data_IF_918570280330
#
_entry.id   IF_918570280330
#
_cell.length_a   1.000
_cell.length_b   1.000
_cell.length_c   1.000
_cell.angle_alpha   90.00
_cell.angle_beta   90.00
_cell.angle_gamma   90.00
#
_symmetry.space_group_name_H-M   'P 1'
#
loop_
_entity.id
_entity.type
_entity.pdbx_description
1 polymer ?
#
# COMPACT_ATOMS: atom_id res chain seq x y z
N UNK A 1 3.67 4.76 17.57
CA UNK A 1 2.76 4.87 16.45
C UNK A 1 2.72 3.71 15.58
N UNK A 2 1.19 3.54 14.90
CA UNK A 2 1.39 2.27 14.33
C UNK A 2 1.40 2.96 12.82
N UNK A 3 2.29 2.19 11.95
CA UNK A 3 2.56 2.38 10.58
C UNK A 3 1.54 2.66 9.34
N UNK A 4 0.10 1.85 9.73
CA UNK A 4 -0.53 1.72 8.58
C UNK A 4 -1.72 2.76 9.03
N UNK A 5 -1.99 3.00 10.29
CA UNK A 5 -3.08 4.10 11.08
C UNK A 5 -2.78 5.06 11.17
N UNK A 6 -1.68 5.54 11.53
CA UNK A 6 -0.54 6.67 11.90
C UNK A 6 -1.35 7.06 13.25
N UNK A 7 -2.37 6.13 13.92
CA UNK A 7 -2.45 6.76 15.75
C UNK A 7 -1.37 5.63 16.42
N UNK A 8 -1.10 6.56 17.52
CA UNK A 8 -1.00 5.61 18.86
C UNK A 8 -0.62 3.71 19.34
N UNK A 9 -0.07 3.40 18.19
CA UNK A 9 -0.12 2.21 18.73
C UNK A 9 1.20 1.78 19.83
N UNK A 10 0.75 1.22 21.31
CA UNK A 10 1.10 0.75 22.40
C UNK A 10 2.55 1.02 22.33
N UNK A 11 3.43 1.08 23.50
CA UNK A 11 4.37 1.09 23.97
C UNK A 11 5.54 -0.34 23.62
N UNK A 12 4.16 -1.40 24.05
CA UNK A 12 4.66 -2.65 24.43
C UNK A 12 3.97 -3.98 23.59
N UNK A 13 4.82 -4.98 23.13
CA UNK A 13 4.47 -5.92 22.53
C UNK A 13 3.24 -6.62 23.51
N UNK A 14 1.95 -6.89 22.78
CA UNK A 14 0.86 -7.50 23.60
C UNK A 14 -0.54 -8.14 22.28
N UNK A 15 -1.22 -8.93 22.90
CA UNK A 15 -2.37 -9.55 22.00
C UNK A 15 -2.79 -8.67 20.70
N UNK A 16 -2.59 -7.24 21.09
CA UNK A 16 -3.52 -6.19 20.36
C UNK A 16 -2.29 -5.20 19.64
N UNK A 17 -0.96 -5.25 19.57
CA UNK A 17 0.18 -4.73 19.14
C UNK A 17 1.60 -5.25 19.02
N UNK A 18 1.96 -5.06 18.01
CA UNK A 18 3.14 -6.30 17.08
C UNK A 18 4.37 -5.06 16.82
N UNK A 19 5.05 -5.76 16.88
CA UNK A 19 6.54 -4.77 15.82
C UNK A 19 7.12 -5.87 15.27
N UNK A 20 7.77 -5.01 13.92
CA UNK A 20 8.69 -6.14 12.56
C UNK A 20 9.58 -6.42 13.51
N UNK A 21 9.99 -7.72 13.20
CA UNK A 21 11.05 -8.70 14.07
C UNK A 21 12.18 -8.14 13.33
N UNK A 22 12.34 -7.94 11.91
CA UNK A 22 13.37 -7.30 11.42
C UNK A 22 13.68 -6.15 11.43
N UNK A 23 13.32 -5.15 11.24
CA UNK A 23 13.42 -4.15 11.13
C UNK A 23 13.55 -3.06 12.69
N UNK A 24 12.68 -3.93 13.80
CA UNK A 24 12.03 -3.63 15.19
C UNK A 24 12.02 -2.16 15.57
N UNK A 25 11.37 -0.96 14.65
CA UNK A 25 10.97 -0.09 14.27
C UNK A 25 9.41 0.26 13.90
N UNK A 26 9.11 -0.39 13.40
CA UNK A 26 7.32 -0.58 12.80
C UNK A 26 7.00 -0.88 13.19
N UNK A 27 5.92 -0.24 14.13
CA UNK A 27 4.92 -0.85 15.21
C UNK A 27 3.87 -1.47 14.73
N UNK A 28 2.52 -1.69 14.78
CA UNK A 28 1.13 -2.17 14.60
C UNK A 28 0.37 -2.70 15.11
N UNK A 29 -1.10 -1.62 14.82
CA UNK A 29 -2.18 -2.82 15.42
C UNK A 29 -2.70 -3.75 14.98
N UNK A 30 -2.98 -5.09 15.58
CA UNK A 30 -3.57 -6.36 15.33
C UNK A 30 -4.33 -5.63 13.83
N UNK A 31 -5.36 -5.12 14.41
CA UNK A 31 -6.65 -4.67 13.43
C UNK A 31 -6.28 -4.61 12.26
N UNK A 32 -5.17 -3.69 12.47
CA UNK A 32 -4.89 -2.53 11.43
C UNK A 32 -4.02 -3.51 10.12
N UNK A 33 -3.09 -4.60 10.57
CA UNK A 33 -2.01 -5.64 10.12
C UNK A 33 -2.78 -6.92 9.66
N UNK A 34 -4.35 -6.73 10.19
CA UNK A 34 -5.23 -8.07 9.62
C UNK A 34 -5.75 -7.75 8.43
N UNK A 35 -6.12 -6.02 8.58
CA UNK A 35 -7.05 -5.68 7.26
C UNK A 35 -5.80 -5.68 6.16
N UNK A 36 -4.91 -5.14 6.79
CA UNK A 36 -3.83 -5.04 5.52
C UNK A 36 -3.36 -6.42 4.68
N UNK A 37 -3.11 -7.24 5.67
CA UNK A 37 -3.14 -8.67 4.77
C UNK A 37 -4.11 -9.15 4.42
N UNK A 38 -5.08 -8.94 4.58
CA UNK A 38 -6.35 -9.16 3.89
C UNK A 38 -6.53 -8.57 2.17
N UNK A 39 -6.33 -7.05 2.43
CA UNK A 39 -5.70 -5.99 1.45
C UNK A 39 -4.78 -6.67 0.62
N UNK A 40 -3.86 -6.98 0.77
CA UNK A 40 -2.60 -7.38 0.22
C UNK A 40 -2.27 -8.85 -0.84
N UNK A 41 -3.03 -9.88 0.35
CA UNK A 41 -2.42 -10.95 -0.04
C UNK A 41 -1.11 -11.16 0.11
N UNK A 42 -0.91 -12.55 0.31
CA UNK A 42 0.37 -13.41 0.25
C UNK A 42 1.38 -12.97 -0.34
N UNK A 43 1.10 -12.16 -1.51
CA UNK A 43 1.96 -11.97 -2.69
C UNK A 43 2.74 -10.84 -2.72
N UNK A 44 2.48 -9.47 -2.10
CA UNK A 44 2.23 -8.72 -1.90
C UNK A 44 2.73 -7.75 -0.10
N UNK A 45 2.57 -8.78 0.50
CA UNK A 45 2.08 -8.79 2.07
C UNK A 45 3.54 -8.66 2.67
N UNK A 46 4.24 -7.73 3.07
CA UNK A 46 5.97 -7.03 4.04
C UNK A 46 5.60 -6.24 4.75
N UNK A 47 6.70 -6.13 5.54
CA UNK A 47 6.92 -4.84 6.47
C UNK A 47 6.70 -3.78 5.24
N UNK A 48 6.13 -2.58 5.74
CA UNK A 48 5.90 -1.33 4.67
C UNK A 48 6.84 -0.37 4.92
N UNK A 49 7.74 -0.63 6.21
CA UNK A 49 8.65 0.57 6.70
C UNK A 49 10.28 -0.45 5.72
N UNK A 50 10.43 -1.67 6.41
CA UNK A 50 12.01 -2.53 5.64
C UNK A 50 11.73 -3.74 5.20
N UNK A 51 10.16 -3.75 3.99
CA UNK A 51 10.38 -4.36 3.11
C UNK A 51 10.85 -5.88 3.28
N UNK A 52 11.45 -6.50 4.43
CA UNK A 52 11.55 -7.64 4.79
C UNK A 52 9.97 -8.84 4.32
N UNK A 53 10.27 -9.91 3.76
CA UNK A 53 9.25 -10.07 3.88
C UNK A 53 9.36 -11.88 4.56
N UNK A 54 10.09 -12.11 4.71
CA UNK A 54 10.45 -13.47 5.61
C UNK A 54 10.27 -13.38 6.90
N UNK A 55 10.90 -12.45 7.64
CA UNK A 55 10.95 -12.58 8.97
C UNK A 55 9.29 -11.84 9.54
N UNK A 56 8.65 -10.81 8.67
CA UNK A 56 7.68 -10.20 9.14
C UNK A 56 6.22 -11.43 8.77
N UNK A 57 6.57 -12.54 7.34
CA UNK A 57 5.41 -13.39 7.21
C UNK A 57 5.39 -14.39 8.72
N UNK A 58 6.23 -14.92 8.94
CA UNK A 58 6.75 -15.84 9.77
C UNK A 58 6.07 -15.09 11.24
N UNK A 59 6.33 -14.01 11.62
CA UNK A 59 5.91 -12.99 12.65
C UNK A 59 4.01 -13.01 12.55
N UNK A 60 3.58 -12.40 11.30
CA UNK A 60 2.21 -12.49 11.21
C UNK A 60 1.16 -13.89 11.37
N UNK A 61 1.95 -14.62 10.80
CA UNK A 61 1.27 -16.29 10.64
C UNK A 61 1.20 -16.75 12.49
N UNK A 62 2.53 -16.86 12.93
CA UNK A 62 2.79 -17.06 14.48
C UNK A 62 1.73 -16.33 15.65
N UNK A 63 1.65 -15.18 15.39
CA UNK A 63 0.23 -14.26 15.72
C UNK A 63 -1.07 -14.62 15.30
N UNK A 64 -1.30 -15.53 14.16
CA UNK A 64 -2.75 -16.24 14.12
C UNK A 64 -3.29 -15.62 13.15
N UNK A 65 -2.52 -14.74 12.45
CA UNK A 65 -3.33 -13.49 11.37
C UNK A 65 -3.19 -14.39 10.10
N UNK A 66 -4.94 -14.72 9.82
CA UNK A 66 -4.60 -14.83 8.47
C UNK A 66 -4.13 -13.87 6.91
N UNK A 67 -3.65 -14.74 6.55
CA UNK A 67 -3.32 -13.96 4.29
C UNK A 67 -3.80 -14.94 3.80
N UNK A 68 -4.69 -14.36 3.32
CA UNK A 68 -5.18 -15.17 1.61
C UNK A 68 -4.08 -15.32 0.20
N UNK A 69 -4.41 -16.19 -0.38
CA UNK A 69 -3.56 -16.21 -1.66
C UNK A 69 -4.07 -15.91 -2.59
N UNK A 70 -4.42 -14.73 -2.62
CA UNK A 70 -4.86 -13.80 -3.95
C UNK A 70 -3.49 -12.14 -4.19
N UNK A 71 -3.96 -11.97 -5.24
CA UNK A 71 -3.27 -10.44 -5.98
C UNK A 71 -3.97 -9.64 -4.70
N UNK A 72 -3.01 -8.20 -4.50
CA UNK A 72 -3.68 -7.46 -3.96
C UNK A 72 -5.54 -6.97 -4.15
N UNK A 73 -6.17 -6.33 -3.46
CA UNK A 73 -7.33 -6.23 -3.76
C UNK A 73 -7.41 -4.39 -4.70
N UNK A 74 -6.39 -4.33 -4.83
CA UNK A 74 -6.18 -3.14 -5.85
C UNK A 74 -5.63 -3.08 -6.97
N UNK A 75 -5.12 -4.49 -7.55
CA UNK A 75 -4.98 -5.08 -8.71
C UNK A 75 -6.45 -5.41 -9.51
N UNK A 76 -7.56 -5.89 -9.00
CA UNK A 76 -8.17 -6.21 -9.46
C UNK A 76 -9.35 -5.71 -9.78
N UNK A 77 -9.58 -3.83 -10.06
CA UNK A 77 -10.73 -3.33 -9.84
C UNK A 77 -10.21 -2.05 -11.02
N UNK A 78 -11.24 -1.19 -11.02
CA UNK A 78 -10.92 -0.11 -12.05
C UNK A 78 -10.17 1.33 -11.21
N UNK A 79 -9.57 0.80 -9.95
CA UNK A 79 -8.83 1.85 -8.88
C UNK A 79 -8.37 2.88 -9.49
N UNK A 80 -7.17 1.93 -10.53
CA UNK A 80 -6.46 2.56 -10.95
C UNK A 80 -6.32 2.73 -12.49
N UNK A 81 -8.06 2.64 -13.10
CA UNK A 81 -7.85 2.91 -14.34
C UNK A 81 -8.04 4.74 -14.81
N UNK A 82 -8.22 5.53 -13.41
CA UNK A 82 -8.05 6.99 -13.55
C UNK A 82 -6.90 7.57 -13.14
N UNK A 83 -5.70 6.23 -12.47
CA UNK A 83 -4.57 6.70 -12.24
C UNK A 83 -3.67 6.28 -13.37
N UNK A 84 -4.42 5.44 -14.43
CA UNK A 84 -3.60 5.63 -15.55
C UNK A 84 -3.50 5.93 -16.49
N UNK A 85 -4.99 6.65 -16.33
CA UNK A 85 -5.78 8.01 -17.80
C UNK A 85 -4.39 9.12 -18.17
N UNK A 86 -3.95 8.70 -18.74
CA UNK A 86 -2.56 10.18 -19.53
C UNK A 86 -3.68 11.14 -19.79
N UNK A 87 -2.99 12.12 -18.62
CA UNK A 87 -3.41 13.83 -18.64
C UNK A 87 -3.49 14.19 -20.21
N UNK A 88 -4.58 14.61 -20.53
CA UNK A 88 -4.84 14.33 -22.51
C UNK A 88 -5.32 16.33 -22.43
N UNK A 89 -5.07 16.93 -21.42
CA UNK A 89 -5.89 18.67 -21.63
C UNK A 89 -4.83 19.42 -21.16
N UNK A 90 -4.27 20.35 -21.65
CA UNK A 90 -2.97 21.19 -21.14
C UNK A 90 -3.86 22.24 -20.27
N UNK A 91 -3.36 22.08 -18.84
CA UNK A 91 -3.57 23.65 -17.72
C UNK A 91 -2.90 24.71 -17.72
N UNK A 92 -2.25 25.10 -18.89
CA UNK A 92 -1.64 26.31 -18.87
C UNK A 92 -2.68 27.39 -19.13
N UNK A 93 -2.79 28.42 -18.55
CA UNK A 93 -3.52 29.52 -18.75
C UNK A 93 -3.78 30.29 -20.26
N UNK A 94 -2.11 30.21 -20.67
CA UNK A 94 -2.83 30.94 -21.91
C UNK A 94 -1.84 29.06 -23.10
N UNK A 95 -2.57 28.14 -23.83
CA UNK A 95 -2.24 27.28 -24.55
C UNK A 95 -1.82 27.62 -25.84
N UNK A 96 -0.45 27.54 -25.96
CA UNK A 96 0.42 28.23 -27.35
C UNK A 96 0.22 26.86 -28.44
N UNK A 97 -0.28 25.74 -28.02
CA UNK A 97 -0.18 24.40 -28.60
C UNK A 97 -1.45 24.86 -30.14
N UNK A 98 -0.71 24.67 -31.34
CA UNK A 98 -1.69 25.34 -32.71
C UNK A 98 -3.17 24.27 -32.67
N UNK A 99 -3.19 22.82 -32.48
CA UNK A 99 -3.97 22.00 -32.16
C UNK A 99 -5.25 22.12 -30.76
N UNK A 100 -5.20 23.45 -29.83
CA UNK A 100 -5.83 23.40 -29.25
C UNK A 100 -5.34 22.53 -28.04
N UNK A 101 -6.11 22.74 -26.98
CA UNK A 101 -5.74 22.12 -25.12
C UNK A 101 -5.95 20.74 -24.96
N UNK A 102 -6.44 20.01 -26.06
CA UNK A 102 -6.77 18.24 -26.52
C UNK A 102 -5.89 17.91 -26.91
N UNK A 103 -4.91 18.07 -27.73
CA UNK A 103 -3.76 17.39 -28.22
C UNK A 103 -3.06 16.65 -27.33
N UNK A 104 -2.73 15.57 -27.71
CA UNK A 104 -1.77 14.87 -26.79
C UNK A 104 -0.67 14.84 -28.23
N UNK A 105 0.96 15.32 -27.95
CA UNK A 105 1.51 14.95 -28.74
C UNK A 105 1.62 13.55 -29.41
N UNK A 106 1.61 12.95 -30.44
CA UNK A 106 1.55 11.77 -31.02
C UNK A 106 3.09 10.66 -30.54
N UNK A 107 2.64 9.92 -30.32
CA UNK A 107 3.77 8.53 -29.73
C UNK A 107 4.64 8.73 -30.46
N UNK A 108 6.30 8.93 -29.93
CA UNK A 108 7.42 8.49 -30.35
C UNK A 108 7.44 7.17 -30.07
#
# INVERSE_FOLDING_TARGET
TCFVCLEPAGDQKSYGTMVCPACKHAWFHRGCIQAQALNAGIYCFQCPLCRDRSAFLSEILSMGIRIPKSLPSWQGGQADAALSARHSRCDASGCLCPGGRERADGEG
#
